data_IF_646428024809
#
_entry.id   IF_646428024809
#
_cell.length_a   1.000
_cell.length_b   1.000
_cell.length_c   1.000
_cell.angle_alpha   90.00
_cell.angle_beta   90.00
_cell.angle_gamma   90.00
#
_symmetry.space_group_name_H-M   'P 1'
#
loop_
_entity.id
_entity.type
_entity.pdbx_description
1 polymer ?
#
# COMPACT_ATOMS: atom_id res chain seq x y z
N UNK A 1 12.93 12.78 -21.83
CA UNK A 1 12.12 11.87 -21.13
C UNK A 1 12.07 12.70 -20.28
N UNK A 2 10.75 13.88 -20.47
CA UNK A 2 10.49 14.32 -19.19
C UNK A 2 10.05 13.56 -18.11
N UNK A 3 10.62 13.78 -17.01
CA UNK A 3 10.27 13.51 -15.24
C UNK A 3 8.76 13.85 -14.96
N UNK A 4 7.90 13.47 -14.78
CA UNK A 4 6.57 13.80 -14.52
C UNK A 4 6.81 13.74 -13.36
N UNK A 5 6.64 14.49 -11.87
CA UNK A 5 6.64 14.32 -10.49
C UNK A 5 5.20 15.30 -10.36
N UNK A 6 4.85 14.16 -9.31
CA UNK A 6 3.53 14.42 -8.56
C UNK A 6 3.14 14.23 -7.23
N UNK A 7 3.34 15.45 -6.33
CA UNK A 7 3.02 15.89 -5.17
C UNK A 7 1.86 15.69 -4.65
N UNK A 8 1.70 14.77 -3.43
CA UNK A 8 0.40 14.25 -2.71
C UNK A 8 0.78 14.71 -1.05
N UNK A 9 -0.22 15.46 -0.94
CA UNK A 9 -0.36 16.13 0.77
C UNK A 9 -1.60 15.23 1.32
N UNK A 10 -0.63 14.80 2.21
CA UNK A 10 -2.08 13.87 3.02
C UNK A 10 -1.97 14.88 4.76
N UNK A 11 -3.22 15.07 4.84
CA UNK A 11 -3.70 15.46 6.37
C UNK A 11 -4.55 14.55 7.01
N UNK A 12 -3.06 14.01 8.07
CA UNK A 12 -3.08 12.75 8.95
C UNK A 12 -3.25 14.02 9.91
N UNK A 13 -4.09 13.46 10.94
CA UNK A 13 -4.56 13.37 12.32
C UNK A 13 -2.74 13.16 13.21
N UNK A 14 -2.35 13.57 14.27
CA UNK A 14 -1.35 13.58 15.45
C UNK A 14 -0.97 11.76 15.49
N UNK A 15 -2.06 11.50 15.63
CA UNK A 15 -2.47 9.60 16.08
C UNK A 15 -1.69 8.73 15.21
N UNK A 16 -2.29 9.55 13.73
CA UNK A 16 -2.35 9.33 12.72
C UNK A 16 -0.71 9.17 11.86
N UNK A 17 -0.33 10.08 12.36
CA UNK A 17 1.59 10.48 11.79
C UNK A 17 2.04 9.91 12.95
N UNK A 18 1.86 8.86 14.41
CA UNK A 18 2.28 8.84 15.53
C UNK A 18 2.86 7.04 14.72
N UNK A 19 1.35 6.66 14.47
CA UNK A 19 1.35 5.17 13.87
C UNK A 19 2.22 4.89 12.61
N UNK A 20 1.72 6.06 11.47
CA UNK A 20 3.36 5.89 10.17
C UNK A 20 4.75 5.78 10.43
N UNK A 21 5.01 6.86 12.09
CA UNK A 21 6.03 6.75 12.24
C UNK A 21 6.80 5.63 12.96
N UNK A 22 6.42 5.04 13.48
CA UNK A 22 6.58 3.48 14.09
C UNK A 22 6.44 2.22 13.41
N UNK A 23 5.66 2.61 12.64
CA UNK A 23 5.66 1.52 10.93
C UNK A 23 6.48 1.81 10.04
N UNK A 24 6.91 2.83 9.97
CA UNK A 24 7.88 3.18 9.26
C UNK A 24 9.92 2.40 9.59
N UNK A 25 9.69 3.50 11.54
CA UNK A 25 10.70 2.82 12.25
C UNK A 25 10.86 1.49 12.34
N UNK A 26 9.79 0.43 12.15
CA UNK A 26 10.09 -0.80 12.28
C UNK A 26 10.31 -1.64 11.09
N UNK A 27 9.71 -1.21 10.10
CA UNK A 27 10.44 -1.39 8.96
C UNK A 27 11.61 -1.11 8.04
N UNK A 28 12.41 -0.34 8.88
CA UNK A 28 13.73 0.47 8.71
C UNK A 28 13.28 1.32 7.17
N UNK A 29 12.55 1.81 6.88
CA UNK A 29 12.33 2.86 5.55
C UNK A 29 12.12 4.01 6.17
N UNK A 30 11.87 5.31 5.34
CA UNK A 30 11.32 6.21 4.99
C UNK A 30 9.83 6.72 5.33
N UNK A 31 8.82 7.63 6.46
CA UNK A 31 7.64 7.72 6.09
C UNK A 31 7.01 7.73 4.30
N UNK A 32 7.87 8.51 3.83
CA UNK A 32 7.31 8.33 2.55
C UNK A 32 7.72 7.52 1.54
N UNK A 33 8.21 6.69 1.60
CA UNK A 33 8.78 4.96 0.94
C UNK A 33 7.34 4.23 1.53
N UNK A 34 6.92 4.18 2.80
CA UNK A 34 5.87 3.51 3.50
C UNK A 34 4.76 3.65 2.43
N UNK A 35 4.54 4.95 2.64
CA UNK A 35 3.19 5.95 1.90
C UNK A 35 3.35 5.46 -0.02
N UNK A 36 4.22 5.54 -0.89
CA UNK A 36 4.31 5.51 -1.64
C UNK A 36 3.95 3.49 -1.55
N UNK A 37 4.80 2.92 -1.02
CA UNK A 37 4.38 1.24 -0.78
C UNK A 37 2.71 1.03 -0.70
N UNK A 38 1.87 1.65 0.14
CA UNK A 38 0.44 1.69 0.75
C UNK A 38 -0.09 2.06 -0.71
N UNK A 39 0.04 3.21 -1.30
CA UNK A 39 -0.35 3.60 -3.06
C UNK A 39 -0.15 3.02 -3.62
N UNK A 40 0.67 1.85 -3.85
CA UNK A 40 1.30 1.10 -5.01
C UNK A 40 0.37 0.19 -4.86
N UNK A 41 -0.09 -0.63 -3.36
CA UNK A 41 -0.95 -1.39 -2.74
C UNK A 41 -1.87 -1.86 -3.09
N UNK A 42 -2.59 -0.19 -3.15
CA UNK A 42 -3.83 0.17 -3.15
C UNK A 42 -4.14 0.26 -4.37
N UNK A 43 -3.24 0.61 -5.37
CA UNK A 43 -3.61 0.59 -6.63
C UNK A 43 -3.47 -0.73 -7.31
N UNK A 44 -3.05 -1.51 -6.96
CA UNK A 44 -2.88 -3.28 -7.22
C UNK A 44 -3.97 -4.11 -6.58
N UNK A 45 -4.72 -3.37 -5.86
CA UNK A 45 -5.90 -4.18 -5.30
C UNK A 45 -7.23 -3.35 -6.14
N UNK A 46 -6.99 -2.15 -6.41
CA UNK A 46 -7.88 -1.41 -7.25
C UNK A 46 -7.88 -1.96 -8.45
N UNK A 47 -7.08 -2.52 -9.08
CA UNK A 47 -6.75 -2.84 -10.46
C UNK A 47 -7.92 -4.15 -10.69
N UNK A 48 -7.23 -5.75 -9.45
CA UNK A 48 -7.65 -6.28 -9.25
C UNK A 48 -9.18 -6.37 -8.97
N UNK A 49 -9.58 -5.30 -8.23
CA UNK A 49 -11.07 -5.71 -8.33
C UNK A 49 -11.89 -4.95 -9.41
N UNK A 50 -11.45 -4.06 -10.22
CA UNK A 50 -12.26 -3.63 -11.07
C UNK A 50 -11.98 -4.68 -12.32
N UNK A 51 -11.16 -5.23 -12.62
CA UNK A 51 -11.20 -6.27 -13.91
C UNK A 51 -11.17 -7.48 -13.38
N UNK A 52 -11.86 -7.71 -12.32
CA UNK A 52 -11.42 -9.15 -11.53
C UNK A 52 -9.93 -9.71 -11.69
N UNK A 53 -9.98 -10.78 -10.50
CA UNK A 53 -8.52 -11.16 -10.21
C UNK A 53 -8.28 -11.72 -8.97
N UNK A 54 -7.16 -12.13 -8.93
CA UNK A 54 -6.88 -12.56 -7.37
C UNK A 54 -5.23 -12.16 -6.93
N UNK A 55 -5.63 -11.45 -5.91
CA UNK A 55 -4.36 -11.10 -5.54
C UNK A 55 -3.76 -12.14 -4.05
N UNK A 56 -2.57 -12.73 -4.35
CA UNK A 56 -1.90 -13.69 -3.63
C UNK A 56 -0.98 -12.24 -2.05
N UNK A 57 -1.66 -12.99 -1.14
CA UNK A 57 -0.86 -12.30 0.48
C UNK A 57 0.00 -13.62 1.29
N UNK A 58 1.22 -13.30 1.02
CA UNK A 58 1.84 -13.93 2.12
C UNK A 58 2.23 -13.28 3.26
N UNK A 59 1.57 -14.42 4.26
CA UNK A 59 2.04 -13.37 6.00
C UNK A 59 3.26 -13.68 6.33
N UNK A 60 3.67 -13.61 7.77
CA UNK A 60 4.68 -13.07 8.27
C UNK A 60 5.41 -14.87 8.51
N UNK A 61 4.60 -15.83 8.54
CA UNK A 61 5.03 -17.56 8.75
C UNK A 61 4.86 -18.09 7.44
N UNK A 62 5.12 -17.24 5.98
CA UNK A 62 5.03 -18.08 4.90
C UNK A 62 3.65 -18.42 4.50
N UNK A 63 2.35 -18.59 5.16
CA UNK A 63 1.60 -19.00 4.53
C UNK A 63 0.98 -18.02 3.36
N UNK A 64 0.65 -18.36 2.71
CA UNK A 64 -0.14 -18.10 1.29
C UNK A 64 -1.68 -18.07 1.56
N UNK A 65 -2.74 -17.17 1.54
CA UNK A 65 -3.49 -16.77 1.32
C UNK A 65 -3.99 -15.84 -0.22
N UNK A 66 -5.10 -16.31 -0.83
CA UNK A 66 -5.58 -15.96 -2.09
C UNK A 66 -7.13 -15.35 -1.88
N UNK A 67 -6.75 -13.70 -2.44
CA UNK A 67 -8.31 -13.36 -2.49
C UNK A 67 -8.62 -12.87 -3.57
N UNK A 68 -9.89 -13.75 -3.97
CA UNK A 68 -10.23 -13.22 -5.13
C UNK A 68 -11.81 -12.42 -5.40
N UNK A 69 -11.37 -11.25 -6.05
CA UNK A 69 -12.39 -10.66 -6.82
C UNK A 69 -12.68 -10.31 -7.88
N UNK A 70 -14.28 -11.06 -7.67
CA UNK A 70 -15.71 -11.57 -9.00
C UNK A 70 -15.88 -10.14 -9.16
N UNK A 71 -16.23 -10.00 -10.54
CA UNK A 71 -16.55 -8.73 -11.22
C UNK A 71 -18.01 -8.47 -10.82
N UNK A 72 -17.76 -7.36 -10.75
CA UNK A 72 -20.09 -6.82 -10.48
C UNK A 72 -20.15 -6.95 -11.88
#
# INVERSE_FOLDING_TARGET
MSNTEYQVKLSLSEQELQILEELAKSNGISKGDLVRQALSDFKLFQEARKNGGSILIEDKDGNLSKVHYLWN
#
